data_IF_326770788282
#
_entry.id   IF_326770788282
#
_cell.length_a   1.000
_cell.length_b   1.000
_cell.length_c   1.000
_cell.angle_alpha   90.00
_cell.angle_beta   90.00
_cell.angle_gamma   90.00
#
_symmetry.space_group_name_H-M   'P 1'
#
loop_
_entity.id
_entity.type
_entity.pdbx_description
1 polymer ?
#
# COMPACT_ATOMS: atom_id res chain seq x y z
N UNK A 1 46.15 -25.61 30.57
CA UNK A 1 44.84 -25.72 30.46
C UNK A 1 45.16 -24.68 29.44
N UNK A 2 44.83 -25.51 27.93
CA UNK A 2 45.06 -26.67 27.52
C UNK A 2 44.16 -25.78 26.11
N UNK A 3 44.78 -25.56 24.91
CA UNK A 3 44.11 -25.62 23.67
C UNK A 3 43.32 -27.00 23.32
N UNK A 4 42.45 -26.66 22.77
CA UNK A 4 41.52 -27.56 21.58
C UNK A 4 40.73 -26.77 20.49
N UNK A 5 41.80 -26.72 18.85
CA UNK A 5 41.05 -27.27 18.01
C UNK A 5 40.53 -28.58 17.52
N UNK A 6 39.08 -28.58 17.28
CA UNK A 6 39.64 -29.98 16.54
C UNK A 6 37.63 -29.64 15.49
N UNK A 7 37.68 -30.26 13.88
CA UNK A 7 36.65 -29.83 13.01
C UNK A 7 35.68 -30.79 12.84
N UNK A 8 34.23 -30.48 12.30
CA UNK A 8 33.82 -31.30 11.04
C UNK A 8 32.51 -30.79 11.41
N UNK A 9 32.08 -30.58 9.93
CA UNK A 9 31.34 -31.68 8.63
C UNK A 9 31.73 -30.63 7.88
N UNK A 10 31.99 -31.54 6.56
CA UNK A 10 32.07 -30.89 5.51
C UNK A 10 30.79 -31.55 4.34
N UNK A 11 31.03 -30.60 3.11
CA UNK A 11 30.65 -30.61 1.66
C UNK A 11 29.48 -32.15 1.77
N UNK A 12 28.50 -32.03 1.06
CA UNK A 12 27.85 -32.53 -0.38
C UNK A 12 27.29 -32.32 -0.88
N UNK A 13 27.77 -31.85 -2.63
CA UNK A 13 26.64 -32.12 -3.71
C UNK A 13 27.23 -31.29 -4.55
N UNK A 14 28.04 -32.22 -5.98
CA UNK A 14 28.42 -32.30 -7.22
C UNK A 14 27.81 -33.38 -7.73
N UNK A 15 27.09 -32.76 -8.92
CA UNK A 15 26.96 -33.47 -9.99
C UNK A 15 26.62 -34.65 -10.33
N UNK A 16 25.38 -35.29 -10.32
CA UNK A 16 25.48 -36.61 -11.54
C UNK A 16 24.12 -36.03 -12.73
N UNK A 17 23.91 -36.05 -14.25
CA UNK A 17 23.69 -36.06 -14.88
C UNK A 17 22.87 -37.31 -15.50
N UNK A 18 22.06 -37.51 -16.03
CA UNK A 18 21.25 -38.77 -17.11
C UNK A 18 20.66 -39.78 -16.26
N UNK A 19 19.63 -40.22 -16.82
CA UNK A 19 18.55 -40.52 -18.57
C UNK A 19 17.27 -40.86 -18.56
N UNK A 20 16.70 -40.02 -19.43
CA UNK A 20 15.52 -40.32 -19.87
C UNK A 20 14.92 -41.97 -19.65
N UNK A 21 13.91 -42.46 -19.09
CA UNK A 21 12.93 -43.46 -19.87
C UNK A 21 11.44 -43.64 -19.54
N UNK A 22 10.43 -43.12 -20.05
CA UNK A 22 8.76 -43.58 -20.41
C UNK A 22 8.08 -44.32 -19.66
N UNK A 23 6.90 -43.71 -19.79
CA UNK A 23 5.75 -44.65 -18.98
C UNK A 23 5.09 -45.15 -19.55
N UNK A 24 4.55 -46.65 -18.55
CA UNK A 24 3.50 -46.77 -19.33
C UNK A 24 1.77 -46.39 -19.10
N UNK A 25 0.84 -46.31 -19.30
CA UNK A 25 -0.72 -45.73 -19.39
C UNK A 25 -1.11 -46.79 -18.32
N UNK A 26 -2.38 -46.47 -17.77
CA UNK A 26 -3.09 -47.19 -17.24
C UNK A 26 -4.41 -46.52 -16.31
N UNK A 27 -5.97 -47.40 -16.91
CA UNK A 27 -6.87 -46.27 -17.47
C UNK A 27 -7.87 -45.71 -16.26
N UNK A 28 -8.65 -44.93 -16.40
CA UNK A 28 -9.88 -44.05 -15.36
C UNK A 28 -10.67 -45.23 -14.74
N UNK A 29 -11.25 -45.48 -14.02
CA UNK A 29 -12.17 -45.04 -13.21
C UNK A 29 -12.76 -44.52 -12.64
N UNK A 30 -13.88 -43.83 -13.32
CA UNK A 30 -15.06 -43.16 -12.25
C UNK A 30 -15.59 -44.06 -11.53
N UNK A 31 -15.95 -43.44 -10.16
CA UNK A 31 -17.18 -43.58 -9.59
C UNK A 31 -17.76 -42.73 -8.60
N UNK A 32 -18.75 -42.61 -9.05
CA UNK A 32 -19.38 -41.50 -8.21
C UNK A 32 -20.23 -42.21 -7.02
N UNK A 33 -20.12 -40.98 -5.99
CA UNK A 33 -21.18 -41.65 -4.86
C UNK A 33 -21.49 -39.77 -4.14
N UNK A 34 -22.69 -39.46 -4.31
CA UNK A 34 -22.98 -38.61 -3.85
C UNK A 34 -23.74 -39.64 -2.41
N UNK A 35 -23.58 -38.65 -1.29
CA UNK A 35 -24.19 -38.77 -0.12
C UNK A 35 -24.16 -37.51 0.87
N UNK A 36 -25.80 -37.03 1.15
CA UNK A 36 -26.41 -36.64 2.74
C UNK A 36 -25.49 -35.27 3.14
N UNK A 37 -26.57 -34.39 2.98
CA UNK A 37 -26.63 -33.26 3.69
C UNK A 37 -27.34 -33.81 5.15
N UNK A 38 -26.77 -33.35 6.27
CA UNK A 38 -27.18 -33.29 7.65
C UNK A 38 -27.24 -32.23 8.01
N UNK A 39 -28.66 -31.37 8.45
CA UNK A 39 -28.61 -30.41 9.27
C UNK A 39 -28.23 -30.51 10.50
N UNK A 40 -27.73 -29.54 11.22
CA UNK A 40 -27.06 -28.48 12.57
C UNK A 40 -27.77 -27.61 12.75
N UNK A 41 -29.05 -27.71 13.44
CA UNK A 41 -29.67 -26.43 14.14
C UNK A 41 -28.64 -26.29 15.31
N UNK A 42 -28.98 -24.87 15.83
CA UNK A 42 -28.76 -24.34 16.98
C UNK A 42 -27.53 -24.56 17.65
N UNK A 43 -26.91 -23.41 18.04
CA UNK A 43 -25.71 -23.12 19.55
C UNK A 43 -25.98 -21.84 19.46
N UNK A 44 -26.45 -21.43 20.35
CA UNK A 44 -26.46 -19.64 21.42
C UNK A 44 -25.17 -20.00 21.82
N UNK A 45 -24.40 -19.14 21.65
CA UNK A 45 -23.62 -18.19 21.96
C UNK A 45 -23.39 -17.19 22.74
N UNK A 46 -23.27 -16.58 24.13
CA UNK A 46 -24.08 -15.28 24.81
C UNK A 46 -23.22 -14.02 24.40
N UNK A 47 -24.24 -13.03 24.45
CA UNK A 47 -24.02 -11.69 24.49
C UNK A 47 -22.77 -11.03 25.46
N UNK A 48 -21.97 -10.62 24.50
CA UNK A 48 -20.62 -9.30 25.30
C UNK A 48 -20.29 -8.20 24.79
N UNK A 49 -21.23 -6.78 24.63
CA UNK A 49 -21.07 -5.88 24.17
C UNK A 49 -19.77 -5.13 25.45
N UNK A 50 -18.86 -4.99 24.75
CA UNK A 50 -17.74 -4.10 24.83
C UNK A 50 -17.39 -2.90 23.39
N UNK A 51 -18.62 -1.91 23.72
CA UNK A 51 -18.95 -0.51 22.50
C UNK A 51 -17.56 0.48 23.11
N UNK A 52 -16.36 0.73 22.67
CA UNK A 52 -15.49 1.61 22.97
C UNK A 52 -16.08 2.70 22.04
N UNK A 53 -16.63 3.75 22.79
CA UNK A 53 -16.63 4.98 22.32
C UNK A 53 -15.77 5.98 22.48
N UNK A 54 -15.33 6.58 21.41
CA UNK A 54 -14.61 7.45 20.86
C UNK A 54 -15.50 8.66 20.39
N UNK A 55 -15.95 9.78 21.25
CA UNK A 55 -16.75 10.58 21.14
C UNK A 55 -15.59 11.67 20.23
N UNK A 56 -16.22 12.08 18.76
CA UNK A 56 -15.41 13.86 18.51
C UNK A 56 -16.40 14.78 19.53
N UNK A 57 -15.86 15.63 19.91
CA UNK A 57 -16.22 16.83 20.77
C UNK A 57 -16.80 17.68 19.39
N UNK A 58 -18.32 17.77 19.44
CA UNK A 58 -19.60 18.98 18.82
C UNK A 58 -19.60 20.30 19.54
N UNK A 59 -19.25 21.31 18.92
CA UNK A 59 -19.06 22.69 19.32
C UNK A 59 -20.93 22.33 19.37
N UNK A 60 -21.21 23.03 20.45
CA UNK A 60 -22.71 23.48 20.48
C UNK A 60 -22.97 24.73 20.03
N UNK A 61 -23.35 25.06 18.32
CA UNK A 61 -24.08 25.85 18.14
C UNK A 61 -25.63 26.11 18.07
N UNK A 62 -26.15 27.14 18.82
CA UNK A 62 -27.86 27.34 19.36
C UNK A 62 -28.23 27.65 17.51
N UNK A 63 -29.79 26.94 17.71
CA UNK A 63 -30.49 26.93 16.48
C UNK A 63 -31.30 28.47 16.63
N UNK A 64 -31.27 29.23 15.48
CA UNK A 64 -31.88 29.98 14.99
C UNK A 64 -32.95 30.30 13.86
N UNK A 65 -34.45 30.27 13.63
CA UNK A 65 -34.79 29.66 12.46
C UNK A 65 -34.68 30.61 10.74
N UNK A 66 -34.87 29.62 9.82
CA UNK A 66 -35.54 30.32 8.88
C UNK A 66 -34.68 30.34 7.45
N UNK A 67 -34.62 29.52 6.15
CA UNK A 67 -34.44 30.43 5.30
C UNK A 67 -33.26 30.27 4.40
N UNK A 68 -33.00 29.02 3.60
CA UNK A 68 -32.62 29.11 2.62
C UNK A 68 -30.78 28.89 2.69
N UNK A 69 -30.57 27.31 3.08
CA UNK A 69 -29.34 27.35 3.04
C UNK A 69 -29.14 25.41 2.18
N UNK A 70 -29.29 25.51 1.13
CA UNK A 70 -28.82 24.20 0.42
C UNK A 70 -27.86 24.89 -0.39
N UNK A 71 -26.83 24.64 -0.38
CA UNK A 71 -25.11 24.32 -1.10
C UNK A 71 -24.76 25.26 -0.51
N UNK A 72 -23.65 24.89 0.70
CA UNK A 72 -22.31 25.56 1.03
C UNK A 72 -21.91 24.87 2.10
N UNK A 73 -21.70 23.46 2.14
CA UNK A 73 -21.09 22.77 3.22
C UNK A 73 -20.30 21.95 2.77
N UNK A 74 -19.16 22.03 1.80
CA UNK A 74 -17.76 21.16 0.87
C UNK A 74 -17.01 21.04 1.92
N UNK A 75 -17.35 20.10 3.10
CA UNK A 75 -15.84 19.56 3.73
C UNK A 75 -14.80 20.72 4.77
N UNK A 76 -15.38 20.16 6.10
CA UNK A 76 -14.48 21.10 6.92
C UNK A 76 -13.33 20.00 7.18
N UNK A 77 -13.53 19.06 6.79
CA UNK A 77 -12.51 18.07 8.00
C UNK A 77 -11.16 17.83 6.59
N UNK A 78 -11.18 17.91 5.38
CA UNK A 78 -10.65 17.96 4.85
C UNK A 78 -9.94 19.41 4.47
N UNK A 79 -9.04 19.89 5.35
CA UNK A 79 -8.13 21.08 4.85
C UNK A 79 -7.96 21.49 3.49
N UNK A 80 -7.60 20.59 2.37
CA UNK A 80 -7.04 20.88 1.17
C UNK A 80 -8.20 21.03 0.17
N UNK A 81 -9.64 20.68 0.68
CA UNK A 81 -10.65 20.98 -0.09
C UNK A 81 -11.07 22.11 -0.77
N UNK A 82 -10.95 23.52 -0.28
CA UNK A 82 -10.83 24.49 -0.48
C UNK A 82 -8.99 25.37 -1.13
N UNK A 83 -8.27 24.38 -1.19
CA UNK A 83 -7.40 24.63 -2.15
C UNK A 83 -7.14 23.94 -3.61
N UNK A 84 -7.09 25.59 -4.13
CA UNK A 84 -7.65 25.59 -5.94
C UNK A 84 -6.51 24.52 -6.86
N UNK A 85 -5.74 24.03 -6.54
CA UNK A 85 -4.99 23.52 -6.99
C UNK A 85 -5.34 21.94 -6.67
N UNK A 86 -5.33 21.51 -5.32
CA UNK A 86 -6.04 20.05 -4.80
C UNK A 86 -6.57 20.08 -5.53
N UNK A 87 -7.96 20.69 -5.27
CA UNK A 87 -9.73 20.22 -5.95
C UNK A 87 -9.16 20.67 -7.95
N UNK A 88 -8.42 20.81 -8.41
CA UNK A 88 -8.24 21.07 -9.63
C UNK A 88 -7.52 19.93 -9.85
N UNK A 89 -6.75 19.55 -9.22
CA UNK A 89 -6.04 18.12 -9.89
C UNK A 89 -6.23 17.12 -9.45
N UNK A 90 -6.97 16.81 -8.23
CA UNK A 90 -7.50 15.68 -7.74
C UNK A 90 -8.38 14.57 -8.44
N UNK A 91 -7.31 13.20 -8.21
CA UNK A 91 -7.78 12.13 -9.48
C UNK A 91 -8.41 11.09 -8.70
N UNK A 92 -8.92 11.30 -7.39
CA UNK A 92 -9.87 9.99 -6.45
C UNK A 92 -10.56 9.57 -7.54
N UNK A 93 -10.37 8.00 -7.50
CA UNK A 93 -10.92 7.41 -8.11
C UNK A 93 -11.29 6.12 -7.78
N UNK A 94 -12.20 5.42 -7.98
CA UNK A 94 -12.25 3.98 -7.47
C UNK A 94 -12.81 2.81 -8.86
N UNK A 95 -13.16 1.84 -8.48
CA UNK A 95 -13.02 0.80 -9.54
C UNK A 95 -14.91 0.39 -9.08
N UNK A 96 -15.88 0.43 -9.74
CA UNK A 96 -17.03 -0.22 -9.42
C UNK A 96 -17.70 -0.56 -10.38
N UNK A 97 -17.91 -1.85 -9.99
CA UNK A 97 -19.21 -2.81 -11.16
C UNK A 97 -18.09 -3.35 -11.85
N UNK A 98 -18.04 -2.29 -13.17
CA UNK A 98 -17.18 -3.08 -14.08
C UNK A 98 -16.61 -1.27 -15.18
N UNK A 99 -16.73 -0.39 -14.45
CA UNK A 99 -15.55 1.16 -14.50
C UNK A 99 -15.24 1.74 -13.47
N UNK A 100 -14.52 2.74 -14.08
CA UNK A 100 -13.96 3.06 -13.21
C UNK A 100 -14.90 4.57 -12.96
N UNK A 101 -14.59 5.28 -11.65
CA UNK A 101 -15.73 5.80 -11.34
C UNK A 101 -14.46 7.05 -10.26
N UNK A 102 -15.40 8.87 -10.41
CA UNK A 102 -14.95 9.51 -9.58
C UNK A 102 -16.12 9.89 -8.28
N UNK A 103 -15.55 9.13 -6.96
CA UNK A 103 -16.81 9.39 -5.75
C UNK A 103 -16.95 10.78 -5.53
N UNK A 104 -15.51 12.00 -5.71
CA UNK A 104 -15.54 13.06 -5.43
C UNK A 104 -16.03 13.92 -6.47
N UNK A 105 -16.40 13.62 -7.45
CA UNK A 105 -16.78 14.14 -8.57
C UNK A 105 -17.30 13.49 -9.74
N UNK A 106 -19.03 13.12 -9.32
CA UNK A 106 -19.28 12.19 -10.19
C UNK A 106 -20.05 12.47 -11.28
N UNK A 107 -20.02 13.96 -11.53
CA UNK A 107 -20.76 14.35 -12.78
C UNK A 107 -20.16 15.02 -13.89
N UNK A 108 -18.15 14.34 -13.22
CA UNK A 108 -17.43 14.80 -13.91
C UNK A 108 -16.64 13.72 -15.02
N UNK A 109 -16.62 13.44 -16.24
CA UNK A 109 -16.19 12.05 -17.14
C UNK A 109 -14.93 12.24 -16.62
N UNK A 110 -14.37 10.74 -16.50
CA UNK A 110 -13.46 9.83 -16.23
C UNK A 110 -12.58 10.44 -17.58
N UNK A 111 -10.98 10.79 -17.17
CA UNK A 111 -10.02 10.63 -18.03
C UNK A 111 -9.82 9.20 -18.54
N UNK A 112 -10.00 9.26 -20.01
CA UNK A 112 -9.21 8.21 -20.83
C UNK A 112 -7.67 7.75 -20.37
N UNK A 113 -7.26 8.14 -20.16
CA UNK A 113 -5.66 8.07 -19.92
C UNK A 113 -5.82 7.39 -18.64
N UNK A 114 -6.53 7.90 -17.46
CA UNK A 114 -6.28 7.37 -15.81
C UNK A 114 -7.31 5.79 -16.19
N UNK A 115 -8.13 5.58 -17.76
CA UNK A 115 -8.93 4.28 -17.35
C UNK A 115 -7.68 3.14 -17.83
N UNK A 116 -6.80 3.62 -18.84
CA UNK A 116 -5.61 2.63 -19.71
C UNK A 116 -4.76 2.89 -18.53
N UNK A 117 -4.49 3.56 -17.34
CA UNK A 117 -3.45 3.13 -16.59
C UNK A 117 -4.07 2.10 -15.81
N UNK A 118 -5.43 2.49 -15.26
CA UNK A 118 -5.51 1.71 -14.53
C UNK A 118 -6.12 0.18 -15.36
N UNK A 119 -6.30 -0.04 -16.42
CA UNK A 119 -6.62 -1.47 -16.99
C UNK A 119 -5.07 -1.98 -16.99
N UNK A 120 -3.91 -1.13 -17.39
CA UNK A 120 -2.71 -1.83 -17.47
C UNK A 120 -1.84 -2.61 -15.99
N UNK A 121 -2.55 -1.44 -14.99
CA UNK A 121 -1.78 -2.04 -13.65
C UNK A 121 -2.84 -3.43 -13.25
N UNK A 122 -4.30 -3.56 -13.41
CA UNK A 122 -4.99 -4.69 -13.17
C UNK A 122 -4.31 -6.04 -13.92
N UNK A 123 -3.89 -5.85 -15.53
CA UNK A 123 -3.34 -6.54 -16.20
C UNK A 123 -2.21 -7.16 -15.73
N UNK A 124 -1.22 -6.36 -15.09
CA UNK A 124 -0.13 -6.86 -14.61
C UNK A 124 0.09 -7.65 -13.33
N UNK A 125 -1.04 -7.06 -12.12
CA UNK A 125 -1.29 -7.79 -11.40
C UNK A 125 -1.92 -8.83 -11.54
N UNK A 126 -2.81 -8.98 -12.04
CA UNK A 126 -3.73 -10.25 -12.66
C UNK A 126 -2.61 -10.92 -13.09
N UNK A 127 -1.56 -10.96 -14.07
CA UNK A 127 -0.23 -11.71 -14.70
C UNK A 127 0.24 -12.72 -13.78
N UNK A 128 0.21 -13.95 -14.42
CA UNK A 128 0.93 -15.14 -13.90
C UNK A 128 2.67 -14.33 -13.18
N UNK A 129 2.45 -15.20 -12.00
CA UNK A 129 3.35 -15.07 -11.13
C UNK A 129 3.84 -13.80 -10.31
N UNK A 130 2.57 -12.93 -10.34
CA UNK A 130 2.97 -11.90 -9.59
C UNK A 130 2.95 -11.81 -8.39
N UNK A 131 4.02 -11.43 -7.33
CA UNK A 131 4.21 -11.96 -5.98
C UNK A 131 3.73 -11.79 -5.00
N UNK A 132 3.15 -10.20 -5.01
CA UNK A 132 2.28 -9.60 -3.80
C UNK A 132 1.19 -10.43 -3.77
N UNK A 133 1.12 -11.04 -2.89
CA UNK A 133 -0.38 -11.68 -2.71
C UNK A 133 -1.19 -11.01 -1.81
N UNK A 134 -0.42 -9.30 -1.12
CA UNK A 134 -1.85 -8.23 -0.86
C UNK A 134 -2.41 -7.53 -1.72
N UNK A 135 -1.21 -7.03 -2.99
CA UNK A 135 -1.57 -6.47 -4.21
C UNK A 135 -2.95 -7.15 -4.65
N UNK A 136 -3.00 -8.82 -4.98
CA UNK A 136 -3.94 -9.99 -5.32
C UNK A 136 -4.86 -9.11 -5.07
N UNK A 137 -5.03 -9.44 -3.19
CA UNK A 137 -6.05 -10.01 -2.59
C UNK A 137 -7.13 -8.28 -2.86
N UNK A 138 -6.72 -7.07 -2.79
CA UNK A 138 -6.47 -5.90 -2.84
C UNK A 138 -7.39 -5.39 -4.13
N UNK A 139 -7.30 -6.07 -4.88
CA UNK A 139 -7.97 -5.68 -5.83
C UNK A 139 -8.96 -6.84 -6.37
N UNK A 140 -8.56 -8.24 -5.81
CA UNK A 140 -9.54 -8.57 -6.14
C UNK A 140 -10.96 -8.33 -5.22
N UNK A 141 -10.33 -8.05 -4.02
CA UNK A 141 -11.85 -7.53 -2.89
C UNK A 141 -11.95 -5.47 -3.24
N UNK A 142 -12.02 -5.31 -4.63
CA UNK A 142 -11.89 -3.63 -5.27
C UNK A 142 -11.25 -2.80 -3.75
N UNK A 143 -10.68 -3.75 -2.87
CA UNK A 143 -10.14 -2.49 -1.27
C UNK A 143 -9.09 -1.22 -1.92
N UNK A 144 -9.48 -0.25 -3.09
CA UNK A 144 -8.51 0.14 -3.41
C UNK A 144 -8.97 1.78 -3.92
N UNK A 145 -8.27 2.69 -3.93
CA UNK A 145 -8.57 3.93 -4.51
C UNK A 145 -7.27 4.36 -5.58
N UNK A 146 -7.37 4.83 -6.58
CA UNK A 146 -6.14 5.22 -7.52
C UNK A 146 -6.40 6.73 -8.19
N UNK A 147 -5.26 6.92 -8.31
CA UNK A 147 -5.50 8.67 -9.87
C UNK A 147 -4.27 8.80 -10.39
N UNK A 148 -4.75 9.25 -11.15
CA UNK A 148 -3.76 9.74 -12.47
C UNK A 148 -3.29 11.24 -12.24
N UNK A 149 -2.12 11.58 -11.85
CA UNK A 149 -1.57 13.59 -11.31
C UNK A 149 -0.86 13.60 -12.49
N UNK A 150 -0.64 15.21 -12.24
CA UNK A 150 0.01 15.78 -12.80
C UNK A 150 1.67 14.76 -12.44
N UNK A 151 2.67 15.81 -13.36
CA UNK A 151 4.22 14.88 -13.26
C UNK A 151 4.64 15.02 -11.07
N UNK A 152 4.71 14.14 -11.13
CA UNK A 152 5.71 13.74 -9.72
C UNK A 152 6.66 14.51 -8.81
N UNK A 153 6.03 14.78 -7.83
CA UNK A 153 6.82 15.88 -6.98
C UNK A 153 6.74 16.97 -7.57
N UNK A 154 5.84 17.59 -8.26
CA UNK A 154 5.55 18.56 -9.13
C UNK A 154 4.51 19.39 -7.74
N UNK A 155 4.40 20.70 -7.79
CA UNK A 155 3.11 21.68 -6.93
C UNK A 155 2.10 20.91 -6.87
N UNK A 156 1.19 21.05 -8.00
CA UNK A 156 -0.28 20.47 -8.54
C UNK A 156 -0.03 19.14 -7.75
N UNK A 157 0.60 18.47 -8.01
CA UNK A 157 0.29 16.83 -7.94
C UNK A 157 0.62 16.40 -6.14
N UNK A 158 1.28 17.14 -5.22
CA UNK A 158 1.65 17.12 -4.30
C UNK A 158 0.40 17.73 -3.49
N UNK A 159 0.09 18.66 -3.87
CA UNK A 159 -1.39 19.40 -3.13
C UNK A 159 -2.44 18.15 -3.21
N UNK A 160 -2.64 17.34 -5.10
CA UNK A 160 -3.52 16.66 -4.92
C UNK A 160 -3.64 15.41 -4.50
N UNK A 161 -1.95 14.88 -4.39
CA UNK A 161 -1.95 13.72 -3.61
C UNK A 161 -2.32 13.57 -2.29
N UNK A 162 -2.17 14.60 -1.52
CA UNK A 162 -2.22 15.02 -0.22
C UNK A 162 -3.58 15.53 0.04
N UNK A 163 -4.47 16.22 -0.56
CA UNK A 163 -5.99 15.60 -0.92
C UNK A 163 -7.13 14.44 -0.77
N UNK A 164 -6.11 13.61 -1.61
CA UNK A 164 -6.67 13.11 -2.44
C UNK A 164 -6.45 11.42 -1.14
N UNK A 165 -5.32 11.52 -0.36
CA UNK A 165 -5.18 10.72 0.60
C UNK A 165 -5.81 10.83 1.83
N UNK A 166 -5.78 11.99 2.14
CA UNK A 166 -6.72 12.33 3.43
C UNK A 166 -8.13 12.06 2.94
N UNK A 167 -8.99 12.16 1.94
CA UNK A 167 -9.99 11.65 1.50
C UNK A 167 -9.71 10.18 1.79
N UNK A 168 -9.18 9.06 1.24
CA UNK A 168 -8.72 7.81 1.09
C UNK A 168 -8.42 7.59 2.66
N UNK A 169 -7.99 8.45 3.99
CA UNK A 169 -7.78 8.14 5.08
C UNK A 169 -9.02 8.07 5.80
N UNK A 170 -10.02 9.08 5.47
CA UNK A 170 -11.38 9.54 6.07
C UNK A 170 -12.29 8.04 5.64
N UNK A 171 -12.44 8.20 4.52
CA UNK A 171 -13.08 6.90 4.13
C UNK A 171 -13.05 5.44 4.49
N UNK A 172 -11.88 4.94 4.45
CA UNK A 172 -11.65 3.45 4.79
C UNK A 172 -10.97 3.87 6.26
N UNK A 173 -11.92 3.27 7.62
CA UNK A 173 -11.20 3.49 8.61
C UNK A 173 -10.80 1.44 8.59
N UNK A 174 -9.58 1.23 9.56
CA UNK A 174 -9.33 0.07 9.26
C UNK A 174 -10.21 -0.78 9.98
N UNK A 175 -10.57 -2.16 9.27
CA UNK A 175 -11.63 -3.03 9.78
C UNK A 175 -11.24 -3.97 9.85
N UNK A 176 -10.62 -4.84 10.78
CA UNK A 176 -10.35 -6.71 10.73
C UNK A 176 -8.65 -6.49 10.09
N UNK A 177 -8.94 -7.63 9.26
CA UNK A 177 -7.87 -8.13 8.34
C UNK A 177 -8.37 -7.45 6.47
N UNK A 178 -8.95 -6.48 6.60
CA UNK A 178 -8.68 -5.82 5.09
C UNK A 178 -8.34 -5.16 4.96
N UNK A 179 -7.09 -5.25 3.96
CA UNK A 179 -5.89 -4.66 3.07
C UNK A 179 -6.62 -3.56 2.32
N UNK A 180 -6.16 -2.11 2.80
CA UNK A 180 -6.53 -1.13 1.45
C UNK A 180 -5.11 -0.59 1.13
N UNK A 181 -5.59 0.15 0.00
CA UNK A 181 -4.71 0.68 -0.83
C UNK A 181 -5.07 2.23 -1.62
N UNK A 182 -3.90 3.17 -1.48
CA UNK A 182 -3.80 4.40 -2.45
C UNK A 182 -3.16 4.66 -3.36
N UNK A 183 -3.51 4.39 -4.48
CA UNK A 183 -2.29 4.22 -5.82
C UNK A 183 -2.29 5.43 -6.00
N UNK A 184 -1.27 6.05 -6.20
CA UNK A 184 -1.06 7.60 -6.92
C UNK A 184 0.12 7.24 -7.98
N UNK A 185 -0.63 7.18 -9.42
CA UNK A 185 0.00 7.13 -10.84
C UNK A 185 0.45 8.83 -11.47
N UNK A 186 1.53 8.76 -11.86
CA UNK A 186 2.00 10.45 -12.56
C UNK A 186 2.42 10.04 -13.59
N UNK A 187 1.82 11.39 -14.91
CA UNK A 187 1.94 11.54 -16.59
C UNK A 187 3.43 11.31 -16.43
N UNK A 188 4.53 12.03 -15.46
CA UNK A 188 5.70 12.22 -15.53
C UNK A 188 6.77 12.69 -14.17
N UNK A 189 7.57 13.20 -14.34
CA UNK A 189 8.45 12.76 -15.28
C UNK A 189 9.14 11.72 -16.16
N UNK A 190 9.57 11.34 -16.82
CA UNK A 190 10.19 10.42 -17.54
C UNK A 190 11.22 10.05 -16.37
N UNK A 191 11.18 8.72 -16.05
CA UNK A 191 11.83 8.04 -15.45
C UNK A 191 13.41 7.38 -15.35
N UNK A 192 14.55 8.10 -15.38
CA UNK A 192 16.16 7.79 -16.17
C UNK A 192 16.26 6.58 -15.98
N UNK A 193 16.34 6.54 -14.37
CA UNK A 193 17.04 5.68 -12.93
C UNK A 193 16.73 5.05 -12.08
N UNK A 194 16.76 4.51 -11.49
CA UNK A 194 16.05 4.14 -9.97
C UNK A 194 16.54 5.07 -8.81
N UNK A 195 17.68 5.70 -9.44
CA UNK A 195 18.27 7.35 -8.33
C UNK A 195 17.16 8.33 -8.44
N UNK A 196 17.27 8.52 -10.20
CA UNK A 196 15.80 9.35 -10.32
C UNK A 196 15.02 9.52 -9.66
N UNK A 197 14.23 8.29 -9.41
CA UNK A 197 13.08 7.75 -9.02
C UNK A 197 13.08 8.17 -7.75
N UNK A 198 13.78 7.61 -7.15
CA UNK A 198 13.98 7.43 -5.82
C UNK A 198 14.42 9.13 -5.19
N UNK A 199 15.06 10.08 -5.69
CA UNK A 199 15.48 11.19 -5.86
C UNK A 199 13.72 12.04 -5.83
N UNK A 200 13.02 11.86 -6.60
CA UNK A 200 11.30 12.62 -7.15
C UNK A 200 10.85 11.83 -6.03
N UNK A 201 10.65 10.37 -5.46
CA UNK A 201 9.60 9.63 -4.43
C UNK A 201 9.81 10.97 -3.70
N UNK A 202 11.22 10.95 -3.22
CA UNK A 202 11.64 11.79 -1.55
C UNK A 202 11.34 13.47 -1.64
N UNK A 203 11.59 13.50 -2.87
CA UNK A 203 11.03 15.20 -2.88
C UNK A 203 9.23 15.28 -2.72
N UNK A 204 8.83 14.33 -3.66
CA UNK A 204 7.49 14.26 -3.35
C UNK A 204 6.64 14.30 -1.80
N UNK A 205 7.08 12.94 -0.78
CA UNK A 205 7.14 12.85 0.26
C UNK A 205 7.79 14.23 1.16
N UNK A 206 8.30 14.43 0.90
CA UNK A 206 9.41 15.93 1.44
C UNK A 206 8.17 16.70 1.53
N UNK A 207 7.63 17.47 -0.04
CA UNK A 207 7.16 18.24 -0.07
C UNK A 207 5.14 17.84 0.46
N UNK A 208 5.00 17.38 0.35
CA UNK A 208 3.76 16.27 1.30
C UNK A 208 3.85 16.73 2.53
N UNK A 209 5.09 16.57 3.28
CA UNK A 209 4.83 16.82 5.08
C UNK A 209 5.52 18.10 4.52
N UNK A 210 5.68 19.16 3.95
CA UNK A 210 5.86 20.00 4.50
C UNK A 210 3.99 20.74 4.36
N UNK A 211 3.30 20.23 3.89
CA UNK A 211 1.85 20.56 4.27
C UNK A 211 0.90 20.11 5.04
N UNK A 212 1.76 18.78 5.20
CA UNK A 212 1.04 18.24 5.88
C UNK A 212 0.78 18.70 7.56
N UNK A 213 1.76 18.35 8.19
CA UNK A 213 2.67 19.35 9.44
C UNK A 213 1.66 20.21 9.94
N UNK A 214 1.23 21.29 8.65
CA UNK A 214 0.36 22.26 9.12
C UNK A 214 -0.82 21.92 9.53
N UNK A 215 -1.78 21.30 9.48
CA UNK A 215 -2.96 20.18 9.83
C UNK A 215 -2.89 19.13 10.56
N UNK A 216 -2.12 18.42 10.42
CA UNK A 216 -1.66 16.79 11.49
C UNK A 216 -0.98 16.56 11.80
N UNK A 217 -0.72 16.36 13.44
CA UNK A 217 0.10 15.54 13.92
C UNK A 217 1.05 14.14 13.24
N UNK A 218 2.33 14.21 13.22
CA UNK A 218 2.49 12.74 13.11
C UNK A 218 1.83 11.36 13.82
N UNK A 219 1.24 10.52 12.92
CA UNK A 219 1.17 9.66 13.98
C UNK A 219 1.70 8.62 14.87
N UNK A 220 1.25 8.52 15.78
CA UNK A 220 1.96 8.29 17.09
C UNK A 220 2.41 6.86 17.15
N UNK A 221 2.24 6.11 16.74
CA UNK A 221 2.41 4.75 16.75
C UNK A 221 3.57 4.19 15.88
N UNK A 222 4.31 5.43 15.05
CA UNK A 222 5.73 5.30 14.54
C UNK A 222 6.42 6.56 14.84
N UNK A 223 7.69 6.61 14.65
CA UNK A 223 8.99 6.96 14.40
C UNK A 223 8.97 8.14 13.15
N UNK A 224 8.99 9.74 13.34
CA UNK A 224 9.24 10.45 12.34
C UNK A 224 10.36 10.47 11.99
N UNK A 225 11.38 10.06 12.53
CA UNK A 225 13.09 9.91 12.55
C UNK A 225 13.09 8.73 11.35
N UNK A 226 13.87 9.21 9.79
CA UNK A 226 13.73 8.07 8.45
C UNK A 226 14.70 6.77 9.12
N UNK A 227 15.65 7.52 9.95
CA UNK A 227 16.71 6.65 9.84
C UNK A 227 16.33 5.47 11.53
N UNK A 228 15.40 5.73 12.89
CA UNK A 228 14.72 4.96 13.21
C UNK A 228 14.19 3.75 12.74
N UNK A 229 14.33 2.88 13.63
CA UNK A 229 13.75 1.34 13.11
C UNK A 229 12.00 1.24 12.62
N UNK A 230 11.70 2.11 13.57
CA UNK A 230 10.27 2.26 13.78
C UNK A 230 9.62 3.45 12.82
N UNK A 231 10.22 3.66 12.24
CA UNK A 231 10.19 4.71 10.98
C UNK A 231 8.83 4.45 10.21
N UNK A 232 7.81 5.14 9.84
CA UNK A 232 6.79 4.83 8.71
C UNK A 232 6.58 6.47 8.26
N UNK A 233 6.05 6.68 7.03
CA UNK A 233 5.84 7.79 6.78
C UNK A 233 4.28 8.06 7.37
N UNK A 234 4.04 9.45 7.35
CA UNK A 234 2.75 9.95 8.31
C UNK A 234 2.29 10.84 6.99
N UNK A 235 0.64 10.51 6.79
CA UNK A 235 0.19 11.94 6.55
C UNK A 235 -1.15 11.57 6.64
N UNK A 236 -1.89 12.82 7.07
CA UNK A 236 -3.57 12.92 7.63
C UNK A 236 -2.71 12.67 8.74
N UNK A 237 -2.02 12.23 9.78
CA UNK A 237 -2.19 11.99 11.00
C UNK A 237 -1.94 9.97 11.26
N UNK A 238 -1.76 9.44 9.78
CA UNK A 238 -1.75 7.65 9.88
C UNK A 238 -0.74 7.70 9.06
N UNK A 239 0.19 6.27 9.83
CA UNK A 239 1.18 6.01 8.99
C UNK A 239 0.95 4.89 7.69
N UNK A 240 1.83 5.40 7.01
CA UNK A 240 1.58 4.43 5.81
C UNK A 240 2.87 3.91 5.20
N UNK A 241 2.90 3.06 4.41
CA UNK A 241 3.97 2.11 3.66
C UNK A 241 4.06 2.37 2.80
N UNK A 242 4.70 3.43 2.31
CA UNK A 242 4.64 3.47 0.63
C UNK A 242 5.54 2.31 -0.22
N UNK A 243 4.91 2.22 -1.47
CA UNK A 243 5.60 0.92 -2.64
C UNK A 243 6.00 2.19 -3.47
N UNK A 244 7.35 2.10 -4.40
CA UNK A 244 7.70 2.71 -5.62
C UNK A 244 7.65 1.88 -6.58
N UNK A 245 7.16 2.41 -7.63
CA UNK A 245 7.19 1.89 -9.16
C UNK A 245 7.38 2.06 -10.27
N UNK A 246 8.16 2.09 -11.17
CA UNK A 246 8.18 2.96 -12.55
C UNK A 246 8.64 2.01 -13.43
N UNK A 247 9.29 2.44 -14.69
CA UNK A 247 9.86 2.31 -15.95
C UNK A 247 11.16 1.37 -15.82
N UNK A 248 12.18 1.89 -14.72
CA UNK A 248 13.18 1.24 -14.56
C UNK A 248 13.36 0.76 -13.95
N UNK A 249 12.88 0.66 -12.73
CA UNK A 249 12.93 -0.85 -11.54
C UNK A 249 13.29 -1.65 -11.94
N UNK A 250 14.79 -2.41 -10.91
CA UNK A 250 15.40 -3.52 -11.20
C UNK A 250 14.67 -4.88 -11.08
N UNK A 251 13.35 -4.38 -10.11
CA UNK A 251 11.95 -5.93 -9.37
C UNK A 251 11.28 -5.21 -10.62
N UNK A 252 10.88 -6.22 -11.52
CA UNK A 252 9.92 -6.58 -12.51
C UNK A 252 8.53 -6.59 -11.95
N UNK A 253 8.16 -7.15 -10.38
CA UNK A 253 6.71 -6.20 -9.77
C UNK A 253 6.96 -5.04 -9.27
N UNK A 254 7.55 -4.22 -9.72
CA UNK A 254 7.55 -2.56 -9.54
C UNK A 254 8.19 -2.02 -10.68
N UNK A 255 8.00 -2.75 -11.86
CA UNK A 255 8.28 -2.14 -12.92
C UNK A 255 6.70 -1.58 -13.36
N UNK A 256 6.53 -0.79 -14.00
CA UNK A 256 5.39 -0.14 -14.49
C UNK A 256 5.51 1.18 -15.24
N UNK A 257 4.67 1.37 -16.73
CA UNK A 257 4.67 2.63 -17.15
C UNK A 257 4.45 3.94 -16.69
N UNK A 258 3.96 4.34 -15.66
CA UNK A 258 3.88 5.52 -14.94
C UNK A 258 4.72 5.42 -13.80
N UNK A 259 5.84 6.06 -13.61
CA UNK A 259 6.04 6.90 -12.13
C UNK A 259 4.67 6.78 -10.93
N UNK A 260 5.12 5.60 -10.13
CA UNK A 260 3.64 5.18 -9.24
C UNK A 260 4.22 5.10 -7.73
N UNK A 261 3.18 5.83 -7.26
CA UNK A 261 3.74 5.63 -5.43
C UNK A 261 2.50 5.00 -5.14
N UNK A 262 2.60 4.15 -4.00
CA UNK A 262 1.24 2.87 -3.81
C UNK A 262 1.64 2.99 -2.12
N UNK A 263 0.60 3.62 -1.39
CA UNK A 263 0.14 4.21 0.21
C UNK A 263 -0.28 2.65 0.73
N UNK A 264 -0.43 2.66 1.28
CA UNK A 264 -0.80 1.14 2.21
C UNK A 264 -0.32 1.36 3.91
N UNK A 265 -1.91 1.43 4.62
CA UNK A 265 -1.68 1.69 5.59
C UNK A 265 -1.37 0.92 6.65
N UNK A 266 -0.44 1.42 7.78
CA UNK A 266 1.14 0.67 8.41
C UNK A 266 0.28 -0.21 9.52
N UNK A 267 -0.77 0.06 9.60
CA UNK A 267 -1.90 -0.55 10.58
C UNK A 267 -2.29 -1.93 10.56
N UNK A 268 -2.55 -1.82 9.17
CA UNK A 268 -3.23 -3.55 8.57
C UNK A 268 -2.14 -4.65 8.61
N UNK A 269 -0.51 -3.53 8.45
CA UNK A 269 0.29 -5.10 8.91
C UNK A 269 0.39 -5.48 10.09
N UNK A 270 0.45 -4.49 11.26
CA UNK A 270 0.08 -4.59 13.13
C UNK A 270 -0.81 -5.60 12.92
N UNK A 271 -1.95 -5.34 12.32
CA UNK A 271 -3.20 -6.42 12.14
C UNK A 271 -3.36 -7.69 12.05
N UNK A 272 -2.53 -7.99 10.72
CA UNK A 272 -1.70 -9.34 10.23
C UNK A 272 -0.95 -9.72 11.09
N UNK A 273 0.00 -9.25 11.93
CA UNK A 273 0.91 -9.60 12.40
C UNK A 273 0.54 -10.39 13.84
N UNK A 274 -0.25 -9.07 14.38
CA UNK A 274 -1.46 -9.91 15.68
C UNK A 274 -1.91 -10.75 15.73
N UNK A 275 -2.59 -11.41 14.63
CA UNK A 275 -3.25 -12.71 14.15
C UNK A 275 -2.47 -13.77 13.62
N UNK A 276 -0.92 -13.78 13.72
CA UNK A 276 -0.08 -14.80 12.92
C UNK A 276 -0.49 -14.98 11.38
N UNK A 277 -0.81 -14.14 10.46
CA UNK A 277 -0.99 -14.17 9.12
C UNK A 277 0.47 -13.63 8.80
N UNK A 278 1.05 -12.76 8.98
CA UNK A 278 2.10 -12.01 8.49
C UNK A 278 3.24 -13.02 7.85
N UNK A 279 3.75 -13.75 8.53
CA UNK A 279 4.95 -15.22 8.34
C UNK A 279 4.40 -15.53 7.06
N UNK A 280 3.13 -16.22 7.37
CA UNK A 280 2.73 -17.05 6.29
C UNK A 280 2.37 -16.41 4.68
N UNK A 281 2.50 -15.04 4.86
CA UNK A 281 1.82 -14.00 3.53
C UNK A 281 3.44 -13.80 3.30
N UNK A 282 4.27 -13.16 3.75
CA UNK A 282 5.68 -13.22 3.63
C UNK A 282 6.31 -14.55 2.79
N UNK A 283 6.32 -15.75 3.46
CA UNK A 283 6.86 -16.80 3.31
C UNK A 283 5.89 -17.08 1.41
N UNK A 284 4.77 -17.03 1.30
CA UNK A 284 4.25 -17.40 0.06
C UNK A 284 4.69 -16.03 -0.79
N UNK A 285 4.70 -14.38 -0.56
CA UNK A 285 5.67 -13.50 -1.46
C UNK A 285 6.88 -14.17 -1.73
N UNK A 286 7.55 -14.52 -0.79
CA UNK A 286 9.37 -14.93 -1.09
C UNK A 286 8.86 -15.96 -1.95
N UNK A 287 8.36 -17.14 -1.93
CA UNK A 287 8.23 -18.14 -2.74
C UNK A 287 7.68 -17.54 -4.50
N UNK A 288 6.89 -16.78 -4.67
CA UNK A 288 6.41 -16.38 -5.83
C UNK A 288 7.50 -15.27 -6.44
N UNK A 289 8.14 -14.42 -5.69
CA UNK A 289 9.43 -13.96 -5.76
C UNK A 289 10.48 -14.25 -6.88
N UNK A 290 10.38 -15.15 -6.27
CA UNK A 290 11.69 -16.39 -6.61
C UNK A 290 11.78 -16.82 -7.88
N UNK A 291 10.21 -17.14 -7.86
CA UNK A 291 9.58 -17.54 -9.93
C UNK A 291 9.53 -16.37 -10.16
N UNK A 292 9.28 -15.53 -10.09
CA UNK A 292 8.76 -14.43 -10.91
C UNK A 292 10.09 -13.51 -11.07
N UNK A 293 11.32 -13.50 -10.60
CA UNK A 293 12.29 -12.40 -10.10
C UNK A 293 13.52 -13.17 -10.64
N UNK A 294 13.50 -14.77 -10.08
CA UNK A 294 14.49 -15.27 -10.31
C UNK A 294 15.61 -15.37 -8.66
N UNK A 295 15.09 -14.41 -7.84
CA UNK A 295 15.71 -13.68 -6.75
C UNK A 295 14.96 -13.00 -5.63
N UNK A 296 15.27 -13.55 -4.08
CA UNK A 296 14.38 -12.77 -2.96
C UNK A 296 15.08 -11.21 -2.89
N UNK A 297 14.29 -10.28 -2.88
CA UNK A 297 14.49 -8.50 -2.41
C UNK A 297 15.37 -8.51 -1.40
N UNK A 298 16.32 -8.27 -1.20
CA UNK A 298 17.32 -7.72 -0.13
C UNK A 298 16.56 -6.39 0.86
N UNK A 299 16.08 -5.98 0.35
CA UNK A 299 15.74 -4.74 0.94
C UNK A 299 14.07 -4.98 1.50
N UNK A 300 13.41 -6.80 1.59
CA UNK A 300 12.64 -6.64 2.16
C UNK A 300 12.94 -6.87 3.53
N UNK A 301 13.03 -6.23 4.71
CA UNK A 301 13.44 -6.66 6.00
C UNK A 301 12.40 -6.25 6.89
N UNK A 302 12.43 -6.80 8.15
CA UNK A 302 10.91 -6.71 9.03
C UNK A 302 10.79 -5.89 9.28
N UNK A 303 9.62 -4.85 9.48
CA UNK A 303 9.35 -3.30 9.97
C UNK A 303 10.23 -3.86 11.89
N UNK A 304 10.91 -2.92 12.26
CA UNK A 304 11.33 -2.87 13.20
C UNK A 304 13.13 -3.33 13.55
N UNK A 305 13.38 -4.13 12.02
CA UNK A 305 14.89 -4.74 12.17
C UNK A 305 15.52 -3.64 11.79
N UNK A 306 14.89 -3.02 10.59
CA UNK A 306 15.95 -1.63 9.93
C UNK A 306 15.06 -0.49 9.91
N UNK A 307 15.30 0.60 9.52
CA UNK A 307 14.36 1.90 9.03
C UNK A 307 13.54 1.02 7.26
N UNK A 308 12.09 1.83 7.64
CA UNK A 308 11.28 0.87 6.15
C UNK A 308 12.21 2.13 4.96
N UNK A 309 12.23 3.04 4.98
CA UNK A 309 12.44 4.47 4.45
C UNK A 309 13.89 4.20 3.55
N UNK A 310 14.10 2.92 3.11
CA UNK A 310 15.37 2.40 2.44
C UNK A 310 14.15 1.87 1.47
N UNK A 311 12.98 1.29 1.88
CA UNK A 311 12.37 0.28 0.83
C UNK A 311 11.30 0.84 0.02
N UNK A 312 11.09 2.14 0.15
CA UNK A 312 10.50 2.64 -0.34
C UNK A 312 10.14 2.74 -2.01
N UNK A 313 11.86 3.52 -2.65
CA UNK A 313 12.00 3.66 -4.05
C UNK A 313 12.20 2.16 -4.70
N UNK A 314 12.13 1.47 -3.94
CA UNK A 314 12.54 -0.17 -4.56
C UNK A 314 13.82 -0.42 -5.05
N UNK A 315 14.59 0.97 -4.92
CA UNK A 315 15.96 0.39 -5.26
C UNK A 315 16.84 -0.34 -4.31
N UNK A 316 17.78 -0.87 -4.57
CA UNK A 316 18.65 -1.71 -4.00
C UNK A 316 20.00 -0.88 -3.55
N UNK A 317 19.93 -0.40 -1.68
CA UNK A 317 20.72 0.72 -0.77
C UNK A 317 21.87 -0.08 0.25
N UNK A 318 22.50 0.26 -0.13
CA UNK A 318 23.75 0.18 1.29
C UNK A 318 22.71 0.46 2.70
N UNK A 319 23.89 -0.77 3.60
CA UNK A 319 23.09 -0.70 4.78
C UNK A 319 23.37 0.88 5.33
N UNK A 320 24.28 2.01 5.33
CA UNK A 320 24.73 3.19 5.42
C UNK A 320 23.80 4.39 4.65
N UNK A 321 23.21 4.24 4.08
CA UNK A 321 22.09 4.97 2.99
C UNK A 321 21.55 5.85 3.70
N UNK A 322 21.46 7.09 3.34
CA UNK A 322 21.07 8.05 3.89
C UNK A 322 19.59 8.80 3.35
N UNK A 323 18.65 9.00 4.45
CA UNK A 323 17.30 8.87 3.78
C UNK A 323 17.48 10.96 4.12
N UNK A 324 16.92 10.76 2.02
CA UNK A 324 16.94 12.69 2.12
C UNK A 324 15.75 13.34 2.74
N UNK A 325 15.05 12.81 3.20
CA UNK A 325 14.09 13.11 3.94
C UNK A 325 13.54 13.75 5.54
N UNK A 326 13.36 15.18 5.83
CA UNK A 326 13.74 15.63 7.16
C UNK A 326 12.46 15.74 7.51
N UNK A 327 12.05 15.03 8.81
CA UNK A 327 10.76 15.61 10.14
C UNK A 327 10.72 16.52 10.36
N UNK A 328 10.25 18.04 9.51
CA UNK A 328 9.78 19.22 10.73
C UNK A 328 8.94 18.76 11.48
N UNK A 329 9.28 19.04 13.04
CA UNK A 329 8.39 19.40 13.87
C UNK A 329 7.97 20.95 13.97
N UNK A 330 6.75 21.22 13.84
CA UNK A 330 6.24 22.74 14.32
C UNK A 330 6.43 22.86 15.04
N UNK A 331 7.63 23.65 16.48
CA UNK A 331 7.64 23.38 17.20
C UNK A 331 6.42 24.23 17.74
N UNK A 332 6.18 23.38 18.76
CA UNK A 332 4.98 23.69 19.90
C UNK A 332 4.86 25.34 19.98
N UNK A 333 4.54 26.28 19.81
CA UNK A 333 4.96 27.39 20.31
C UNK A 333 3.69 28.33 21.15
#
# INVERSE_FOLDING_TARGET
MSRWRVNCFASALRESSTTLKSRPHVRRKRTGRTILARDMRHARLPNASVIYNMHPNLINSTRTDGGDIARHDTCLWNPLSVDPAARQFSSYAAFKDTAVVRPLVPDVPVDAELIDAHDQLCQQIAGDYYPCTGAISVFAQKGYRFGLFPELACDNAVRAVCHDLYEFCHEFPIIDDQLITFIAMFRGPAIESEQHFEHMLWSQLQAMHAIDSDFFAWDKSVDSDPMNNNFSFSIGGRAMFVIGMHPKASRLARTFRYPTMVFNLHEQFECLRARGKFETMKQIIRAREMKFQGSINPMLKNFGESSEASQYSGRAVSGNWPCPFHAHKKDET
#
